data_IF_183767417536
#
_entry.id   IF_183767417536
#
_cell.length_a   1.000
_cell.length_b   1.000
_cell.length_c   1.000
_cell.angle_alpha   90.00
_cell.angle_beta   90.00
_cell.angle_gamma   90.00
#
_symmetry.space_group_name_H-M   'P 1'
#
loop_
_entity.id
_entity.type
_entity.pdbx_description
1 polymer ?
#
# COMPACT_ATOMS: atom_id res chain seq x y z
N UNK A 1 -50.44 27.71 18.78
CA UNK A 1 -49.31 27.20 19.77
C UNK A 1 -48.22 26.99 19.20
N UNK A 2 -47.32 27.57 19.80
CA UNK A 2 -46.11 28.35 20.25
C UNK A 2 -45.04 26.89 19.48
N UNK A 3 -44.15 27.95 18.53
CA UNK A 3 -42.89 26.98 18.21
C UNK A 3 -42.04 26.98 18.57
N UNK A 4 -41.63 25.88 19.24
CA UNK A 4 -40.21 25.59 20.13
C UNK A 4 -39.16 25.93 19.53
N UNK A 5 -37.71 26.77 20.26
CA UNK A 5 -36.71 27.00 19.43
C UNK A 5 -35.70 25.71 18.73
N UNK A 6 -34.73 25.28 18.02
CA UNK A 6 -34.25 24.53 17.75
C UNK A 6 -32.96 24.28 17.89
N UNK A 7 -32.63 23.46 19.46
CA UNK A 7 -31.81 23.11 20.02
C UNK A 7 -30.05 23.21 19.34
N UNK A 8 -29.04 23.37 20.05
CA UNK A 8 -27.86 23.88 19.45
C UNK A 8 -27.35 22.49 18.14
N UNK A 9 -26.72 23.70 17.44
CA UNK A 9 -26.11 22.25 16.96
C UNK A 9 -24.42 21.30 17.43
N UNK A 10 -24.72 20.17 17.04
CA UNK A 10 -23.43 19.58 17.35
C UNK A 10 -22.53 19.74 16.66
N UNK A 11 -21.18 19.80 17.37
CA UNK A 11 -19.83 20.03 16.88
C UNK A 11 -19.88 19.16 16.16
N UNK A 12 -18.79 19.88 14.94
CA UNK A 12 -18.69 19.57 13.61
C UNK A 12 -16.98 18.52 14.09
N UNK A 13 -17.02 17.08 13.45
CA UNK A 13 -16.22 16.52 13.29
C UNK A 13 -14.78 16.78 12.88
N UNK A 14 -13.84 16.87 13.58
CA UNK A 14 -12.74 17.45 13.03
C UNK A 14 -12.21 17.02 11.80
N UNK A 15 -11.67 17.56 10.59
CA UNK A 15 -11.34 17.47 9.31
C UNK A 15 -10.84 15.61 9.68
N UNK A 16 -10.92 14.86 8.87
CA UNK A 16 -10.21 13.72 9.00
C UNK A 16 -8.31 13.36 8.08
N UNK A 17 -7.48 13.30 8.58
CA UNK A 17 -6.33 13.39 8.88
C UNK A 17 -5.72 13.34 7.00
N UNK A 18 -5.10 13.77 6.42
CA UNK A 18 -4.45 13.68 5.48
C UNK A 18 -4.08 12.14 5.20
N UNK A 19 -4.59 11.58 4.30
CA UNK A 19 -3.71 9.55 4.08
C UNK A 19 -2.59 9.99 4.13
N UNK A 20 -1.43 8.96 5.28
CA UNK A 20 -0.20 8.90 4.92
C UNK A 20 0.42 8.89 4.07
N UNK A 21 1.54 9.97 3.35
CA UNK A 21 1.79 9.68 1.62
C UNK A 21 2.24 8.60 1.78
N UNK A 22 1.78 7.53 1.08
CA UNK A 22 2.96 6.02 0.82
C UNK A 22 4.43 6.25 0.90
N UNK A 23 4.91 5.37 1.74
CA UNK A 23 6.11 5.31 2.05
C UNK A 23 6.67 5.12 0.61
N UNK A 24 7.85 5.71 -0.09
CA UNK A 24 8.52 6.50 -1.42
C UNK A 24 8.96 4.68 -1.70
N UNK A 25 8.94 3.80 -0.34
CA UNK A 25 9.59 2.27 -0.94
C UNK A 25 8.11 1.35 -0.72
N UNK A 26 8.17 0.46 -2.04
CA UNK A 26 6.82 0.04 -2.21
C UNK A 26 6.83 -1.08 -0.63
N UNK A 27 5.58 -1.84 -0.36
CA UNK A 27 5.79 -2.94 0.69
C UNK A 27 6.66 -3.83 0.17
N UNK A 28 6.93 -4.78 1.14
CA UNK A 28 7.27 -6.26 1.35
C UNK A 28 6.18 -7.00 1.53
N UNK A 29 6.21 -8.16 0.93
CA UNK A 29 5.18 -9.28 1.42
C UNK A 29 6.25 -10.13 2.50
N UNK A 30 5.06 -10.52 3.56
CA UNK A 30 6.20 -11.06 5.08
C UNK A 30 6.05 -12.00 3.98
N UNK A 31 5.58 -12.80 3.43
CA UNK A 31 6.12 -14.08 2.84
C UNK A 31 7.82 -14.02 1.91
N UNK A 32 8.02 -13.19 1.75
CA UNK A 32 9.50 -12.79 1.31
C UNK A 32 10.63 -12.47 2.27
N UNK A 33 9.89 -12.23 3.93
CA UNK A 33 10.65 -12.75 5.05
C UNK A 33 10.92 -13.89 5.55
N UNK A 34 9.72 -14.76 5.31
CA UNK A 34 9.81 -15.89 6.03
C UNK A 34 10.46 -17.22 4.81
N UNK A 35 10.68 -16.51 3.27
CA UNK A 35 11.45 -17.09 3.09
C UNK A 35 12.64 -17.57 2.53
N UNK A 36 13.08 -16.79 4.09
CA UNK A 36 14.38 -16.63 4.19
C UNK A 36 14.89 -17.34 4.97
N UNK A 37 14.75 -18.74 4.54
CA UNK A 37 15.75 -19.89 6.00
C UNK A 37 16.92 -19.71 6.71
N UNK A 38 17.86 -19.43 6.22
CA UNK A 38 18.59 -18.54 7.47
C UNK A 38 18.21 -17.76 8.75
N UNK A 39 16.87 -17.34 8.52
CA UNK A 39 16.25 -16.75 9.92
C UNK A 39 15.71 -17.69 10.51
N UNK A 40 15.15 -18.63 10.20
CA UNK A 40 14.56 -19.80 10.92
C UNK A 40 12.66 -18.94 11.23
N UNK A 41 12.48 -17.82 10.93
CA UNK A 41 11.44 -17.72 11.32
C UNK A 41 10.08 -18.33 10.68
N UNK A 42 8.77 -18.50 11.59
CA UNK A 42 7.80 -19.64 11.83
C UNK A 42 6.34 -18.75 12.06
N UNK A 43 6.09 -18.74 11.13
CA UNK A 43 4.15 -17.82 11.25
C UNK A 43 3.22 -19.06 12.01
N UNK A 44 3.14 -18.62 13.23
CA UNK A 44 2.41 -19.56 14.08
C UNK A 44 0.69 -19.33 14.47
N UNK A 45 0.82 -17.54 14.35
CA UNK A 45 -0.59 -17.47 13.81
C UNK A 45 -1.04 -16.55 13.17
N UNK A 46 -2.47 -16.46 12.83
CA UNK A 46 -3.09 -14.94 12.08
C UNK A 46 -3.07 -15.69 10.61
N UNK A 47 -2.83 -14.36 9.66
CA UNK A 47 -3.10 -14.66 8.04
C UNK A 47 -1.76 -14.63 7.67
N UNK A 48 -1.75 -15.51 6.52
CA UNK A 48 -0.41 -15.87 5.76
C UNK A 48 -0.03 -14.55 4.78
N UNK A 49 -0.87 -13.85 4.79
CA UNK A 49 -0.48 -12.54 3.62
C UNK A 49 -0.26 -11.11 4.49
N UNK A 50 1.09 -10.28 4.50
CA UNK A 50 0.51 -9.15 5.45
C UNK A 50 1.73 -8.17 4.28
N UNK A 51 1.82 -7.17 3.88
CA UNK A 51 2.64 -6.43 3.19
C UNK A 51 3.37 -5.29 4.74
N UNK A 52 4.67 -5.52 4.57
CA UNK A 52 5.67 -4.82 5.87
C UNK A 52 6.11 -4.08 5.12
N UNK A 53 5.98 -2.66 5.78
CA UNK A 53 6.46 -1.07 4.98
C UNK A 53 7.68 -0.96 6.11
N UNK A 54 7.86 -1.25 7.32
CA UNK A 54 9.26 -1.13 8.01
C UNK A 54 8.86 -2.37 9.17
N UNK A 55 10.34 -2.65 10.17
CA UNK A 55 10.99 -3.24 11.18
C UNK A 55 11.19 -2.27 12.22
N UNK A 56 10.26 -2.33 13.46
CA UNK A 56 10.69 -2.35 14.47
C UNK A 56 10.76 -2.59 15.82
N UNK A 57 11.67 -2.35 16.81
CA UNK A 57 11.98 -3.19 17.83
C UNK A 57 11.21 -2.61 19.15
N UNK A 58 10.11 -3.13 19.79
CA UNK A 58 9.59 -2.79 20.83
C UNK A 58 9.52 -3.46 22.36
N UNK A 59 10.22 -2.89 23.21
CA UNK A 59 9.68 -3.78 24.41
C UNK A 59 8.53 -3.51 25.48
N UNK A 60 8.10 -2.49 24.70
CA UNK A 60 6.86 -1.36 25.75
C UNK A 60 5.86 -1.81 26.15
N UNK A 61 5.03 -2.05 27.07
CA UNK A 61 4.05 -2.63 27.23
C UNK A 61 2.74 -2.18 26.38
N UNK A 62 2.81 -0.69 26.08
CA UNK A 62 2.18 -0.18 24.96
C UNK A 62 2.95 0.83 24.15
N UNK A 63 3.24 0.41 22.63
CA UNK A 63 4.02 0.89 21.87
C UNK A 63 3.11 1.76 21.00
N UNK A 64 1.52 1.52 21.41
CA UNK A 64 0.56 2.21 20.52
C UNK A 64 1.03 3.71 20.13
N UNK A 65 1.54 4.63 20.80
CA UNK A 65 1.48 5.63 20.43
C UNK A 65 2.72 6.30 19.82
N UNK A 66 3.86 5.36 19.43
CA UNK A 66 4.74 5.55 18.69
C UNK A 66 4.94 4.84 17.39
N UNK A 67 3.66 4.11 17.05
CA UNK A 67 3.75 3.34 15.52
C UNK A 67 2.80 3.91 14.90
N UNK A 68 3.43 4.23 13.42
CA UNK A 68 2.41 4.29 12.33
C UNK A 68 1.73 3.92 11.47
N UNK A 69 2.19 2.27 11.74
CA UNK A 69 1.26 1.34 10.72
C UNK A 69 2.17 1.06 9.22
N UNK A 70 1.95 -0.51 9.57
CA UNK A 70 2.69 -1.33 8.63
C UNK A 70 4.11 -1.75 8.77
N UNK A 71 4.30 -1.57 10.46
CA UNK A 71 5.49 -2.20 10.84
C UNK A 71 5.44 -3.87 11.02
N UNK A 72 6.36 -4.05 10.82
CA UNK A 72 6.72 -5.95 11.73
C UNK A 72 7.29 -5.69 13.39
N UNK A 73 6.70 -5.39 14.21
CA UNK A 73 7.21 -5.19 15.63
C UNK A 73 7.46 -6.62 15.93
N UNK A 74 9.27 -6.30 16.30
CA UNK A 74 9.92 -7.45 17.07
C UNK A 74 9.65 -7.61 18.34
N UNK A 75 9.22 -8.26 19.43
CA UNK A 75 9.31 -8.38 20.86
C UNK A 75 10.02 -9.48 21.43
N UNK A 76 10.78 -9.33 22.80
CA UNK A 76 10.96 -10.19 23.71
C UNK A 76 9.64 -10.60 24.37
N UNK A 77 9.07 -9.86 24.76
CA UNK A 77 7.65 -10.03 25.42
C UNK A 77 8.17 -9.55 27.08
N UNK A 78 8.94 -8.67 27.22
CA UNK A 78 9.65 -8.44 28.84
C UNK A 78 8.62 -7.58 29.75
N UNK A 79 7.53 -7.06 29.03
CA UNK A 79 6.89 -5.99 30.23
C UNK A 79 5.59 -6.43 28.90
N UNK A 80 5.51 -7.79 28.69
CA UNK A 80 4.26 -8.47 28.12
C UNK A 80 3.21 -8.90 29.49
N UNK A 81 1.76 -8.19 29.52
CA UNK A 81 1.56 -8.72 30.95
C UNK A 81 -0.31 -8.85 30.28
N UNK A 82 -0.76 -8.49 29.36
CA UNK A 82 -1.99 -8.74 28.84
C UNK A 82 -2.09 -8.82 27.17
N UNK A 83 -1.49 -9.95 26.64
CA UNK A 83 -1.45 -10.11 25.04
C UNK A 83 -2.66 -9.70 24.52
N UNK A 84 -4.12 -10.08 25.03
CA UNK A 84 -5.12 -9.30 24.15
C UNK A 84 -5.42 -7.88 24.25
N UNK A 85 -4.99 -7.37 24.77
CA UNK A 85 -4.98 -5.27 24.74
C UNK A 85 -3.88 -5.20 24.08
N UNK A 86 -2.59 -6.01 24.33
CA UNK A 86 -1.27 -5.81 23.37
C UNK A 86 -1.59 -5.55 21.44
N UNK A 87 -2.15 -7.00 21.47
CA UNK A 87 -2.68 -7.07 20.47
C UNK A 87 -3.48 -6.35 19.70
N UNK A 88 -4.49 -6.14 20.25
CA UNK A 88 -5.96 -5.36 19.85
C UNK A 88 -5.06 -3.54 19.33
N UNK A 89 -4.60 -3.19 20.29
CA UNK A 89 -3.90 -1.65 20.40
C UNK A 89 -2.76 -2.20 18.95
N UNK A 90 -2.07 -3.24 18.75
CA UNK A 90 -1.26 -2.94 17.64
C UNK A 90 -1.92 -2.95 16.28
N UNK A 91 -2.99 -3.78 15.98
CA UNK A 91 -4.40 -3.82 15.17
C UNK A 91 -4.74 -2.38 14.98
N UNK A 92 -5.06 -2.11 16.05
CA UNK A 92 -5.88 -0.86 15.96
C UNK A 92 -4.89 0.68 15.43
N UNK A 93 -3.65 0.32 15.15
CA UNK A 93 -2.54 1.47 15.00
C UNK A 93 -2.57 0.97 13.48
N UNK A 94 -2.47 -0.46 12.82
CA UNK A 94 -2.26 -0.90 11.77
C UNK A 94 -1.09 -1.60 11.41
N UNK A 95 -0.05 -2.14 12.35
CA UNK A 95 0.59 -2.90 12.84
C UNK A 95 0.57 -4.33 12.07
N UNK A 96 1.58 -4.41 10.78
CA UNK A 96 1.51 -5.79 9.88
C UNK A 96 1.56 -7.06 10.25
N UNK A 97 2.37 -7.40 10.95
CA UNK A 97 2.35 -8.64 11.84
C UNK A 97 3.34 -8.58 13.21
N UNK A 98 3.39 -9.06 14.27
CA UNK A 98 4.27 -9.17 15.20
C UNK A 98 5.18 -10.94 15.17
N UNK A 99 6.70 -10.53 15.71
CA UNK A 99 8.06 -11.36 15.57
C UNK A 99 8.28 -11.02 16.87
N UNK A 100 7.82 -12.31 17.56
CA UNK A 100 8.19 -12.96 19.02
C UNK A 100 9.42 -13.65 19.22
N UNK A 101 10.63 -12.95 20.16
CA UNK A 101 11.56 -13.84 20.33
C UNK A 101 11.57 -14.55 21.60
N UNK A 102 11.05 -15.71 21.31
CA UNK A 102 11.18 -16.43 22.73
C UNK A 102 12.25 -16.54 23.93
N UNK A 103 13.67 -16.29 23.65
CA UNK A 103 14.67 -16.33 24.30
C UNK A 103 15.12 -14.89 25.04
N UNK A 104 15.49 -14.13 25.93
CA UNK A 104 15.87 -15.16 27.11
C UNK A 104 14.45 -14.97 27.76
N UNK A 105 13.19 -14.46 27.71
CA UNK A 105 12.53 -14.47 28.82
C UNK A 105 11.15 -15.54 28.71
N UNK A 106 10.90 -16.39 27.61
CA UNK A 106 10.05 -16.98 26.91
C UNK A 106 10.90 -18.22 26.87
N UNK A 107 10.22 -19.82 26.74
CA UNK A 107 10.86 -20.57 26.39
C UNK A 107 9.94 -21.40 25.09
N UNK A 108 9.10 -20.61 24.89
CA UNK A 108 8.06 -20.85 23.79
C UNK A 108 7.15 -19.55 23.79
N UNK A 109 6.64 -19.20 22.65
CA UNK A 109 5.53 -18.12 22.76
C UNK A 109 4.28 -18.44 23.11
N UNK A 110 3.88 -17.51 24.30
CA UNK A 110 2.76 -17.55 25.42
C UNK A 110 1.18 -17.83 24.46
N UNK A 111 0.41 -19.08 24.75
CA UNK A 111 -0.34 -19.22 24.56
C UNK A 111 -1.68 -18.38 24.27
N UNK A 112 -2.05 -17.84 25.30
CA UNK A 112 -2.33 -16.40 25.33
C UNK A 112 -2.55 -15.60 24.07
N UNK A 113 -1.47 -14.95 23.38
CA UNK A 113 -0.49 -14.38 22.72
C UNK A 113 -0.97 -14.71 21.50
N UNK A 114 -1.02 -16.14 20.73
CA UNK A 114 -1.01 -16.84 19.93
C UNK A 114 -2.37 -16.42 19.65
N UNK A 115 -3.15 -17.11 20.79
CA UNK A 115 -4.81 -16.68 20.63
C UNK A 115 -5.36 -15.23 20.18
N UNK A 116 -4.69 -14.41 20.94
CA UNK A 116 -4.99 -12.79 20.41
C UNK A 116 -4.82 -12.72 19.38
N UNK A 117 -3.38 -13.23 18.73
CA UNK A 117 -3.31 -13.21 17.36
C UNK A 117 -4.39 -13.36 16.37
N UNK A 118 -4.84 -14.82 16.38
CA UNK A 118 -6.00 -15.04 15.81
C UNK A 118 -7.35 -14.87 16.11
N UNK A 119 -7.44 -14.41 16.91
CA UNK A 119 -8.75 -13.33 17.02
C UNK A 119 -8.66 -12.17 16.40
N UNK A 120 -7.75 -11.27 16.73
CA UNK A 120 -7.66 -10.02 15.92
C UNK A 120 -6.75 -9.91 14.29
N UNK A 121 -6.61 -11.28 14.14
CA UNK A 121 -5.90 -11.24 12.71
C UNK A 121 -5.00 -10.70 12.67
N UNK A 122 -3.70 -10.67 13.12
CA UNK A 122 -2.41 -10.29 13.32
C UNK A 122 -1.74 -11.88 13.36
N UNK A 123 -1.04 -11.47 12.10
CA UNK A 123 0.01 -12.38 12.10
C UNK A 123 1.29 -12.60 13.04
N UNK A 124 1.77 -13.72 13.66
CA UNK A 124 2.16 -13.96 14.77
C UNK A 124 3.53 -14.91 14.03
N UNK A 125 5.04 -14.16 14.19
CA UNK A 125 6.06 -14.92 13.79
C UNK A 125 6.74 -15.32 15.09
N UNK A 126 6.95 -16.64 15.35
CA UNK A 126 7.89 -16.85 16.39
C UNK A 126 9.40 -16.87 15.81
N UNK A 127 10.36 -16.16 16.48
CA UNK A 127 11.50 -15.94 16.24
C UNK A 127 12.27 -17.00 17.08
N UNK A 128 12.86 -17.55 16.30
CA UNK A 128 14.21 -18.53 16.95
C UNK A 128 15.36 -18.28 17.83
N UNK A 129 15.86 -18.63 18.87
CA UNK A 129 16.54 -17.86 19.88
C UNK A 129 17.88 -17.49 19.20
N UNK A 130 18.17 -18.25 18.01
CA UNK A 130 19.90 -18.36 17.39
C UNK A 130 19.56 -17.08 16.58
N UNK A 131 18.48 -16.53 16.48
CA UNK A 131 18.37 -15.23 14.91
C UNK A 131 18.37 -14.34 16.17
N UNK A 132 19.31 -13.18 16.01
CA UNK A 132 19.13 -11.42 16.66
C UNK A 132 17.72 -10.93 16.07
N UNK A 133 17.17 -10.09 16.59
CA UNK A 133 16.47 -9.41 15.71
C UNK A 133 16.69 -8.15 14.49
N UNK A 134 18.50 -7.82 15.40
CA UNK A 134 18.86 -7.32 13.81
C UNK A 134 19.39 -7.83 12.76
N UNK A 135 19.65 -9.02 12.71
CA UNK A 135 19.41 -9.95 11.39
C UNK A 135 18.23 -9.65 10.61
N UNK A 136 16.91 -10.17 11.27
CA UNK A 136 15.20 -9.87 11.04
C UNK A 136 15.70 -8.44 10.05
N UNK A 137 15.97 -7.10 11.06
CA UNK A 137 15.43 -5.85 10.74
C UNK A 137 16.82 -5.82 9.65
N UNK A 138 17.62 -6.21 9.51
CA UNK A 138 18.51 -5.94 8.16
C UNK A 138 18.35 -6.99 7.37
N UNK A 139 17.30 -7.78 6.93
CA UNK A 139 17.00 -9.11 5.90
C UNK A 139 15.77 -7.95 5.63
N UNK A 140 15.08 -7.28 6.39
CA UNK A 140 13.70 -6.47 5.56
C UNK A 140 14.19 -5.10 5.36
N UNK A 141 14.98 -4.70 5.52
CA UNK A 141 15.95 -3.11 4.50
C UNK A 141 16.42 -3.46 3.11
N UNK A 142 17.43 -5.36 3.42
CA UNK A 142 17.61 -5.28 1.92
C UNK A 142 16.54 -5.81 1.15
N UNK A 143 15.39 -5.92 1.90
CA UNK A 143 14.08 -6.19 0.74
C UNK A 143 13.62 -5.20 0.60
N UNK A 144 13.05 -4.20 1.17
CA UNK A 144 12.69 -2.74 0.92
C UNK A 144 13.74 -2.44 -0.38
N UNK A 145 14.72 -2.45 0.02
CA UNK A 145 15.74 -1.89 -0.87
C UNK A 145 16.02 -2.23 -2.48
N UNK A 146 15.42 -3.62 -2.45
CA UNK A 146 15.30 -4.23 -3.73
C UNK A 146 13.80 -4.31 -4.36
N UNK A 147 13.01 -3.99 -3.64
CA UNK A 147 11.42 -3.29 -4.30
C UNK A 147 11.81 -1.78 -4.56
N UNK A 148 12.64 -1.18 -4.16
CA UNK A 148 12.81 0.22 -4.05
C UNK A 148 13.40 0.27 -5.84
N UNK A 149 14.36 -1.04 -5.83
CA UNK A 149 14.87 -0.68 -6.88
C UNK A 149 14.55 -1.01 -8.20
N UNK A 150 13.99 -2.74 -7.96
CA UNK A 150 12.22 -3.09 -8.79
C UNK A 150 11.90 -1.82 -9.28
N UNK A 151 11.36 -1.42 -8.60
CA UNK A 151 10.21 -0.09 -9.04
C UNK A 151 10.76 0.56 -9.85
N UNK A 152 11.86 1.30 -9.28
CA UNK A 152 12.16 2.44 -10.31
C UNK A 152 12.30 1.82 -11.93
N UNK A 153 13.22 0.24 -11.90
CA UNK A 153 13.67 -0.24 -13.05
C UNK A 153 12.12 -0.48 -13.95
N UNK A 154 10.93 -0.80 -13.34
CA UNK A 154 10.28 -0.51 -14.13
C UNK A 154 9.43 0.74 -14.52
N UNK A 155 9.65 1.43 -13.30
CA UNK A 155 8.91 3.08 -14.50
C UNK A 155 9.60 3.04 -15.48
N UNK A 156 11.01 3.56 -15.32
CA UNK A 156 12.40 3.85 -16.00
C UNK A 156 12.20 2.76 -17.61
N UNK A 157 11.79 1.45 -17.75
CA UNK A 157 11.60 0.45 -18.46
C UNK A 157 10.27 1.47 -18.86
N UNK A 158 8.99 1.32 -18.84
CA UNK A 158 7.83 1.47 -19.11
C UNK A 158 7.99 3.25 -19.79
N UNK A 159 8.78 3.89 -18.95
CA UNK A 159 9.18 5.65 -20.23
C UNK A 159 10.24 4.93 -20.82
N UNK A 160 10.82 3.86 -21.31
CA UNK A 160 11.75 4.04 -22.33
C UNK A 160 10.82 3.52 -23.12
N UNK A 161 10.06 2.64 -23.06
CA UNK A 161 9.17 1.78 -23.73
C UNK A 161 8.18 2.83 -24.41
N UNK A 162 7.61 3.46 -23.55
CA UNK A 162 6.65 5.09 -24.68
C UNK A 162 7.56 5.76 -25.87
N UNK A 163 8.61 6.21 -25.09
CA UNK A 163 9.52 6.95 -25.92
C UNK A 163 9.75 6.48 -26.93
N UNK A 164 10.49 5.14 -27.19
CA UNK A 164 11.05 4.42 -28.45
C UNK A 164 9.46 4.05 -29.11
N UNK A 165 8.43 3.89 -28.57
CA UNK A 165 6.88 3.97 -29.50
C UNK A 165 6.73 5.33 -30.07
N UNK A 166 6.73 6.43 -29.40
CA UNK A 166 6.65 7.95 -29.84
C UNK A 166 7.46 8.09 -31.01
N UNK A 167 8.71 7.51 -31.01
CA UNK A 167 9.66 7.48 -32.23
C UNK A 167 9.11 6.69 -33.58
N UNK A 168 8.67 6.28 -33.51
CA UNK A 168 7.76 5.21 -34.84
C UNK A 168 7.08 6.11 -35.98
N UNK A 169 7.37 5.52 -37.36
CA UNK A 169 6.39 6.42 -37.89
C UNK A 169 4.69 6.52 -37.43
N UNK A 170 4.29 5.54 -37.17
CA UNK A 170 2.48 5.27 -36.55
C UNK A 170 3.09 5.33 -35.00
N UNK A 171 2.95 6.93 -34.14
CA UNK A 171 2.80 7.08 -33.37
C UNK A 171 1.72 6.91 -32.20
N UNK A 172 0.99 7.11 -32.68
CA UNK A 172 -0.32 7.41 -31.94
C UNK A 172 -0.79 5.69 -31.16
N UNK A 173 -0.62 4.80 -31.93
CA UNK A 173 -1.49 3.67 -32.05
C UNK A 173 -0.51 3.16 -31.31
N UNK A 174 1.28 3.10 -31.46
CA UNK A 174 1.90 2.66 -30.47
C UNK A 174 2.26 3.05 -29.63
N UNK A 175 1.91 4.40 -28.78
CA UNK A 175 1.69 4.95 -27.86
C UNK A 175 0.76 4.10 -26.72
N UNK A 176 -0.48 4.21 -27.85
CA UNK A 176 -1.63 3.51 -26.88
C UNK A 176 -1.34 2.29 -26.78
N UNK A 177 -1.18 1.31 -27.66
CA UNK A 177 -0.45 0.20 -27.14
C UNK A 177 0.45 -0.06 -25.78
N UNK A 178 1.43 0.82 -25.90
CA UNK A 178 2.38 0.39 -24.45
C UNK A 178 1.68 0.95 -23.34
N UNK A 179 1.19 2.06 -23.43
CA UNK A 179 0.28 2.60 -22.14
C UNK A 179 -0.45 1.48 -21.53
N UNK A 180 -1.21 0.57 -22.62
CA UNK A 180 -2.68 -0.26 -22.58
C UNK A 180 -2.19 -1.88 -21.83
N UNK A 181 -0.53 -1.93 -22.28
CA UNK A 181 -0.20 -2.86 -21.71
C UNK A 181 1.03 -2.56 -20.08
N UNK A 182 1.46 -1.61 -20.13
CA UNK A 182 1.90 -1.32 -18.85
C UNK A 182 0.84 -0.80 -17.69
N UNK A 183 -0.38 -0.48 -17.66
CA UNK A 183 -1.41 -0.11 -16.99
C UNK A 183 -2.33 -1.34 -17.12
N UNK A 184 -2.49 -2.43 -18.10
CA UNK A 184 -3.23 -3.68 -17.95
C UNK A 184 -4.53 -3.50 -17.90
N UNK A 185 -4.55 -2.58 -19.11
CA UNK A 185 -5.99 -1.88 -18.83
C UNK A 185 -6.78 -1.39 -20.26
N UNK A 186 -6.66 0.01 -20.58
CA UNK A 186 -7.37 0.22 -22.19
C UNK A 186 -6.54 1.89 -21.74
N UNK A 187 -6.18 1.86 -23.15
CA UNK A 187 -6.10 3.68 -23.03
C UNK A 187 -6.80 4.25 -24.61
N UNK A 188 -6.69 5.18 -24.95
CA UNK A 188 -7.58 5.96 -25.71
C UNK A 188 -7.49 7.20 -25.92
N UNK A 189 -7.31 7.74 -27.55
CA UNK A 189 -7.17 9.00 -27.69
C UNK A 189 -8.12 9.28 -28.16
N UNK A 190 -8.97 10.33 -27.54
CA UNK A 190 -10.38 11.35 -28.20
C UNK A 190 -10.20 12.70 -28.57
N UNK A 191 -11.08 13.35 -29.75
CA UNK A 191 -11.25 14.52 -29.70
C UNK A 191 -11.70 15.12 -28.81
N UNK A 192 -11.33 16.58 -28.85
CA UNK A 192 -12.14 17.74 -28.00
C UNK A 192 -13.68 17.37 -27.87
N UNK A 193 -14.12 17.09 -29.29
CA UNK A 193 -15.80 16.77 -29.05
C UNK A 193 -15.49 15.39 -28.11
N UNK A 194 -14.97 14.34 -28.00
CA UNK A 194 -15.33 13.36 -27.15
C UNK A 194 -14.98 12.10 -27.93
N UNK A 195 -14.86 11.57 -29.23
CA UNK A 195 -14.87 10.82 -30.04
C UNK A 195 -13.82 10.06 -30.01
N UNK A 196 -13.43 8.26 -30.19
CA UNK A 196 -12.50 8.04 -29.91
C UNK A 196 -12.44 7.80 -31.26
N UNK A 197 -10.55 8.49 -31.37
CA UNK A 197 -9.47 8.31 -32.64
C UNK A 197 -8.87 6.95 -32.70
N UNK A 198 -8.36 6.99 -31.53
CA UNK A 198 -7.65 5.29 -31.42
C UNK A 198 -7.96 4.66 -29.87
N UNK A 199 -7.67 3.43 -30.16
CA UNK A 199 -7.68 2.73 -28.57
C UNK A 199 -7.32 1.50 -28.76
N UNK A 200 -6.38 1.50 -27.43
CA UNK A 200 -5.87 -0.38 -27.19
C UNK A 200 -5.91 -0.72 -25.80
N UNK A 201 -5.61 -1.64 -25.90
CA UNK A 201 -5.97 -2.82 -24.67
C UNK A 201 -7.61 -3.02 -24.87
N UNK A 202 -7.91 -3.76 -23.72
CA UNK A 202 -9.05 -4.81 -22.81
C UNK A 202 -10.37 -3.61 -23.28
N UNK A 203 -11.24 -4.40 -24.06
CA UNK A 203 -12.38 -3.03 -24.12
C UNK A 203 -13.53 -3.49 -22.98
N UNK A 204 -13.23 -2.60 -21.75
CA UNK A 204 -14.23 -2.46 -20.96
C UNK A 204 -15.44 -3.02 -21.18
N UNK A 205 -16.33 -3.17 -20.28
CA UNK A 205 -18.27 -2.93 -20.13
C UNK A 205 -18.96 -2.40 -20.46
N UNK A 206 -20.20 -1.89 -21.30
CA UNK A 206 -20.98 -0.86 -21.93
C UNK A 206 -21.13 0.03 -21.08
N UNK A 207 -21.26 0.03 -19.40
CA UNK A 207 -21.53 0.65 -18.35
C UNK A 207 -20.22 1.78 -18.22
N UNK A 208 -19.25 0.87 -18.33
CA UNK A 208 -18.04 1.85 -17.86
C UNK A 208 -17.36 2.42 -18.69
N UNK A 209 -17.67 2.04 -19.88
CA UNK A 209 -17.63 3.00 -21.68
C UNK A 209 -18.46 4.10 -20.99
N UNK A 210 -19.51 3.72 -20.31
CA UNK A 210 -20.54 5.22 -20.84
C UNK A 210 -20.25 5.98 -19.93
N UNK A 211 -19.42 5.14 -18.29
CA UNK A 211 -18.91 6.33 -17.14
C UNK A 211 -17.81 7.03 -17.96
N UNK A 212 -16.75 6.08 -18.89
CA UNK A 212 -16.03 6.87 -19.08
C UNK A 212 -16.04 7.89 -20.04
N UNK A 213 -17.03 7.81 -20.97
CA UNK A 213 -17.53 8.79 -21.92
C UNK A 213 -17.96 10.26 -20.91
N UNK A 214 -19.04 9.78 -19.67
CA UNK A 214 -18.98 11.21 -19.08
C UNK A 214 -17.81 11.90 -18.33
N UNK A 215 -17.03 11.00 -18.10
CA UNK A 215 -15.74 11.73 -17.27
C UNK A 215 -14.49 12.53 -18.09
N UNK A 216 -14.73 12.02 -19.35
CA UNK A 216 -14.34 12.08 -20.37
C UNK A 216 -14.25 14.09 -20.45
N UNK A 217 -15.87 14.56 -20.09
CA UNK A 217 -16.27 15.66 -21.02
C UNK A 217 -15.92 16.64 -19.50
N UNK A 218 -16.12 16.04 -18.56
CA UNK A 218 -15.54 16.82 -16.82
C UNK A 218 -14.26 17.05 -17.37
N UNK A 219 -13.42 16.33 -18.11
CA UNK A 219 -11.67 16.62 -17.56
C UNK A 219 -10.97 16.88 -18.82
N UNK A 220 -11.94 16.82 -20.19
CA UNK A 220 -11.31 17.70 -21.38
C UNK A 220 -10.86 19.19 -20.87
N UNK A 221 -10.00 19.45 -21.49
CA UNK A 221 -9.29 20.99 -21.04
C UNK A 221 -10.47 21.50 -22.56
N UNK A 222 -10.22 22.73 -21.87
CA UNK A 222 -11.07 24.06 -22.75
C UNK A 222 -10.22 24.73 -23.69
N UNK A 223 -10.24 23.73 -24.69
CA UNK A 223 -9.60 24.65 -25.43
C UNK A 223 -9.43 25.64 -25.99
N UNK A 224 -9.01 27.23 -25.77
CA UNK A 224 -9.59 28.08 -26.31
C UNK A 224 -8.57 28.15 -28.14
N UNK A 225 -9.67 28.42 -28.78
CA UNK A 225 -9.09 28.26 -30.26
C UNK A 225 -8.16 29.51 -30.33
N UNK A 226 -6.81 28.98 -30.90
CA UNK A 226 -5.33 30.36 -31.42
C UNK A 226 -6.31 31.55 -32.28
N UNK A 227 -5.63 32.63 -31.88
CA UNK A 227 -6.21 33.92 -32.35
C UNK A 227 -5.54 33.22 -33.90
N UNK A 228 -6.83 33.81 -34.61
CA UNK A 228 -6.30 33.52 -36.40
C UNK A 228 -5.18 34.82 -36.80
N UNK A 229 -4.13 34.54 -37.42
CA UNK A 229 -2.78 35.49 -37.41
C UNK A 229 -3.83 36.39 -38.78
N UNK A 230 -4.05 37.12 -38.39
CA UNK A 230 -4.50 38.38 -40.19
C UNK A 230 -3.60 38.52 -40.37
N UNK A 231 -3.43 37.67 -41.38
CA UNK A 231 -2.16 39.05 -42.95
C UNK A 231 -2.41 39.67 -43.54
N UNK A 232 -1.91 40.85 -43.24
CA UNK A 232 -1.73 41.91 -44.45
C UNK A 232 -0.51 42.55 -44.12
#
# INVERSE_FOLDING_TARGET
MPELPTGPTAPQAPPAAPAPTAPPTPPIPLTGLLAREELGLRRIAGPAEAELLWVHTSEMADPYPYLLGGELLLSAGVLLTDPDTYVSRLVEVGAAALGFGVRPVHDTVPAELIAACERHGLPLIEVPPETPFTAIARAVWQLMAQARVRELRRVTRAQQALATAAARTDPVPAVLHQLAAQLEGRAVLLTAEGEELHAAGRTPAPDVRAALARLSRVVAPVVRPAPASATD
#
